data_IF_684048795702
#
_entry.id   IF_684048795702
#
_cell.length_a   1.000
_cell.length_b   1.000
_cell.length_c   1.000
_cell.angle_alpha   90.00
_cell.angle_beta   90.00
_cell.angle_gamma   90.00
#
_symmetry.space_group_name_H-M   'P 1'
#
loop_
_entity.id
_entity.type
_entity.pdbx_description
1 polymer ?
#
# COMPACT_ATOMS: atom_id res chain seq x y z
N UNK A 1 -4.61 -21.28 18.90
CA UNK A 1 -5.01 -19.81 19.75
C UNK A 1 -6.42 -19.60 20.02
N UNK A 2 -7.01 -19.13 20.85
CA UNK A 2 -8.62 -18.86 20.77
C UNK A 2 -9.03 -18.08 19.89
N UNK A 3 -10.00 -17.89 19.12
CA UNK A 3 -10.76 -16.94 18.13
C UNK A 3 -11.11 -15.40 18.35
N UNK A 4 -11.15 -15.35 19.42
CA UNK A 4 -10.97 -13.79 19.73
C UNK A 4 -9.48 -12.80 20.30
N UNK A 5 -8.92 -13.69 20.59
CA UNK A 5 -7.33 -13.44 20.36
C UNK A 5 -6.56 -13.21 18.63
N UNK A 6 -7.19 -14.45 17.68
CA UNK A 6 -6.99 -13.78 16.54
C UNK A 6 -7.46 -12.76 16.09
N UNK A 7 -8.83 -12.21 16.13
CA UNK A 7 -9.41 -11.37 15.81
C UNK A 7 -8.98 -10.03 16.10
N UNK A 8 -8.53 -10.20 17.55
CA UNK A 8 -7.99 -8.83 18.00
C UNK A 8 -6.43 -8.93 17.26
N UNK A 9 -5.39 -9.21 17.06
CA UNK A 9 -3.99 -9.92 16.76
C UNK A 9 -4.22 -9.40 15.27
N UNK A 10 -5.39 -9.85 14.50
CA UNK A 10 -5.72 -9.71 12.73
C UNK A 10 -5.99 -8.36 12.80
N UNK A 11 -6.54 -7.64 13.34
CA UNK A 11 -7.53 -6.61 13.44
C UNK A 11 -6.56 -5.27 13.80
N UNK A 12 -5.61 -5.75 14.99
CA UNK A 12 -4.30 -4.68 15.00
C UNK A 12 -3.49 -4.67 13.89
N UNK A 13 -3.32 -5.91 13.23
CA UNK A 13 -2.42 -5.79 11.96
C UNK A 13 -2.63 -5.21 10.98
N UNK A 14 -4.41 -5.44 10.68
CA UNK A 14 -4.45 -4.35 9.36
C UNK A 14 -5.08 -3.19 9.99
N UNK A 15 -4.87 -2.82 10.97
CA UNK A 15 -5.29 -1.32 11.90
C UNK A 15 -3.33 -0.33 11.15
N UNK A 16 -2.85 -1.10 11.46
CA UNK A 16 -1.37 -0.98 11.35
C UNK A 16 -1.27 -0.46 9.92
N UNK A 17 -1.52 -1.57 9.42
CA UNK A 17 -1.24 -1.43 7.67
C UNK A 17 -2.06 -0.60 6.69
N UNK A 18 -3.47 -0.11 7.41
CA UNK A 18 -4.32 1.26 7.01
C UNK A 18 -3.58 2.40 6.86
N UNK A 19 -2.98 2.35 8.20
CA UNK A 19 -1.93 4.23 8.44
C UNK A 19 -1.47 4.29 7.41
N UNK A 20 -1.14 5.28 6.98
CA UNK A 20 -0.28 5.22 5.79
C UNK A 20 1.18 5.41 5.95
N UNK A 21 1.64 5.47 7.22
CA UNK A 21 3.49 5.83 7.55
C UNK A 21 3.68 4.47 7.91
N UNK A 22 2.94 3.92 8.12
CA UNK A 22 2.88 2.32 8.60
C UNK A 22 3.98 0.90 7.69
N UNK A 23 3.00 1.63 6.40
CA UNK A 23 3.17 0.60 5.16
C UNK A 23 2.73 -0.96 5.38
N UNK A 24 3.34 -2.03 4.09
CA UNK A 24 2.68 -2.83 4.55
C UNK A 24 3.72 -3.95 5.47
N UNK A 25 4.84 -3.36 5.58
CA UNK A 25 6.00 -3.54 6.18
C UNK A 25 5.94 -3.82 7.50
N UNK A 26 5.17 -2.29 8.26
CA UNK A 26 5.63 -2.61 9.84
C UNK A 26 4.35 -3.40 10.37
N UNK A 27 2.94 -3.21 9.08
CA UNK A 27 1.92 -4.02 9.26
C UNK A 27 2.15 -5.56 9.91
N UNK A 28 3.17 -6.30 9.09
CA UNK A 28 3.37 -7.81 8.86
C UNK A 28 4.31 -7.71 9.66
N UNK A 29 4.96 -7.15 10.11
CA UNK A 29 6.14 -7.01 11.21
C UNK A 29 5.61 -6.61 12.43
N UNK A 30 4.41 -6.15 12.76
CA UNK A 30 3.54 -6.21 14.34
C UNK A 30 2.81 -7.22 13.89
N UNK A 31 2.03 -7.74 13.11
CA UNK A 31 1.68 -9.72 12.91
C UNK A 31 2.09 -10.34 13.76
N UNK A 32 3.58 -10.40 13.01
CA UNK A 32 4.55 -11.19 13.40
C UNK A 32 4.84 -11.91 14.87
N UNK A 33 5.19 -10.05 15.16
CA UNK A 33 5.78 -9.96 16.91
C UNK A 33 4.71 -10.41 17.66
N UNK A 34 3.52 -10.34 16.81
CA UNK A 34 2.44 -10.75 18.27
C UNK A 34 2.06 -11.71 17.95
N UNK A 35 2.85 -13.12 17.38
CA UNK A 35 2.51 -14.30 17.45
C UNK A 35 1.48 -14.44 16.61
N UNK A 36 1.26 -14.14 15.14
CA UNK A 36 0.11 -14.24 14.86
C UNK A 36 0.88 -15.05 13.48
N UNK A 37 0.41 -16.02 12.84
CA UNK A 37 1.51 -16.71 11.66
C UNK A 37 1.48 -16.15 10.75
N UNK A 38 2.87 -16.22 9.84
CA UNK A 38 3.16 -15.23 8.65
C UNK A 38 2.13 -15.09 7.70
N UNK A 39 1.45 -16.07 7.79
CA UNK A 39 -0.13 -16.20 6.08
C UNK A 39 -0.68 -15.26 6.84
N UNK A 40 -1.15 -15.24 7.77
CA UNK A 40 -2.04 -14.41 8.47
C UNK A 40 -2.00 -12.94 8.42
N UNK A 41 -0.43 -12.99 9.01
CA UNK A 41 -0.10 -11.30 9.05
C UNK A 41 -0.04 -10.86 7.85
N UNK A 42 0.45 -11.12 6.73
CA UNK A 42 0.76 -10.83 5.56
C UNK A 42 -0.73 -10.63 5.16
N UNK A 43 -1.68 -11.52 5.27
CA UNK A 43 -2.67 -11.64 4.67
C UNK A 43 -3.60 -10.23 4.76
N UNK A 44 -3.74 -10.02 6.20
CA UNK A 44 -4.19 -9.06 7.21
C UNK A 44 -3.58 -7.59 6.92
N UNK A 45 -2.11 -7.37 6.95
CA UNK A 45 -0.98 -6.46 6.35
C UNK A 45 -1.49 -6.13 4.78
N UNK A 46 -1.77 -6.91 4.13
CA UNK A 46 -2.11 -6.31 2.94
C UNK A 46 -3.26 -5.63 2.61
N UNK A 47 -4.10 -6.40 3.25
CA UNK A 47 -5.70 -6.01 3.46
C UNK A 47 -6.19 -4.75 4.23
N UNK A 48 -5.09 -4.36 4.90
CA UNK A 48 -5.00 -3.14 5.54
C UNK A 48 -4.82 -2.14 4.67
N UNK A 49 -3.56 -2.24 4.34
CA UNK A 49 -2.34 -1.16 3.60
C UNK A 49 -3.37 -0.65 2.41
N UNK A 50 -3.79 -2.16 1.39
CA UNK A 50 -4.85 -1.88 -0.09
C UNK A 50 -6.55 -1.40 0.46
N UNK A 51 -7.20 -1.51 1.37
CA UNK A 51 -8.31 -0.86 1.97
C UNK A 51 -8.49 0.89 1.69
N UNK A 52 -7.03 1.46 1.70
CA UNK A 52 -7.31 2.79 1.84
C UNK A 52 -7.21 3.19 0.18
N UNK A 53 -6.65 2.51 -0.33
CA UNK A 53 -6.58 2.79 -1.79
C UNK A 53 -7.68 2.73 -2.81
N UNK A 54 -8.90 2.10 -2.90
CA UNK A 54 -9.93 1.90 -3.21
C UNK A 54 -10.88 3.45 -2.74
N UNK A 55 -10.73 3.61 -1.22
CA UNK A 55 -11.59 4.94 -0.66
C UNK A 55 -10.50 6.14 -0.70
N UNK A 56 -9.12 6.08 -1.26
CA UNK A 56 -8.57 7.38 -2.02
C UNK A 56 -9.08 7.65 -3.43
N UNK A 57 -9.63 6.68 -3.80
CA UNK A 57 -9.64 6.58 -5.42
C UNK A 57 -11.08 6.88 -5.88
N UNK A 58 -12.11 6.61 -4.85
CA UNK A 58 -13.24 6.94 -4.38
C UNK A 58 -13.35 8.22 -3.84
N UNK A 59 -12.71 8.62 -3.27
CA UNK A 59 -12.61 10.21 -2.60
C UNK A 59 -12.11 11.10 -4.03
N UNK A 60 -11.09 10.92 -4.38
CA UNK A 60 -10.85 11.43 -6.14
C UNK A 60 -11.74 12.07 -6.59
N UNK A 61 -12.68 10.57 -7.40
CA UNK A 61 -13.56 10.61 -8.12
C UNK A 61 -14.72 12.32 -7.89
N UNK A 62 -14.86 12.11 -6.64
CA UNK A 62 -15.77 13.30 -5.54
C UNK A 62 -15.46 14.40 -5.54
N UNK A 63 -14.05 14.63 -5.67
CA UNK A 63 -12.81 15.87 -5.27
C UNK A 63 -13.36 16.09 -7.04
N UNK A 64 -13.47 15.81 -7.75
CA UNK A 64 -13.39 15.86 -9.05
C UNK A 64 -14.71 16.17 -9.76
N UNK A 65 -16.03 16.62 -8.95
CA UNK A 65 -17.11 17.04 -9.18
C UNK A 65 -16.90 18.12 -8.64
N UNK A 66 -16.37 18.98 -8.03
CA UNK A 66 -15.86 20.52 -7.59
C UNK A 66 -15.79 20.89 -8.12
N UNK A 67 -15.93 22.27 -8.85
CA UNK A 67 -14.97 22.91 -9.65
C UNK A 67 -13.82 23.42 -9.11
N UNK A 68 -13.52 24.12 -8.14
CA UNK A 68 -12.32 24.77 -7.67
C UNK A 68 -11.49 23.45 -6.90
N UNK A 69 -11.44 22.58 -6.52
CA UNK A 69 -10.92 21.24 -6.23
C UNK A 69 -10.45 20.99 -7.96
N UNK A 70 -11.39 20.80 -9.06
CA UNK A 70 -10.71 20.35 -10.07
C UNK A 70 -9.77 21.31 -10.15
N UNK A 71 -9.45 22.37 -10.49
CA UNK A 71 -8.56 23.36 -11.21
C UNK A 71 -7.98 23.26 -10.45
N UNK A 72 -7.73 23.09 -8.93
CA UNK A 72 -6.23 23.38 -8.20
C UNK A 72 -5.64 21.85 -8.66
N UNK A 73 -6.57 20.22 -8.25
CA UNK A 73 -5.90 19.47 -9.07
C UNK A 73 -4.97 19.11 -10.22
N UNK A 74 -6.08 20.05 -11.13
CA UNK A 74 -5.47 19.92 -12.29
C UNK A 74 -4.01 21.01 -12.55
N UNK A 75 -3.85 21.61 -11.89
CA UNK A 75 -3.42 22.82 -11.71
C UNK A 75 -1.59 22.16 -10.77
N UNK A 76 -1.97 21.39 -9.83
CA UNK A 76 -0.70 20.28 -9.87
C UNK A 76 -0.53 19.11 -10.54
N UNK A 77 -1.03 18.56 -11.19
CA UNK A 77 -0.49 17.84 -12.37
C UNK A 77 0.50 18.27 -13.13
N UNK A 78 -0.11 19.93 -13.58
CA UNK A 78 1.09 20.24 -14.76
C UNK A 78 2.30 21.03 -14.40
N UNK A 79 2.05 21.30 -12.83
CA UNK A 79 3.21 21.75 -12.16
C UNK A 79 4.89 20.48 -11.68
N UNK A 80 4.02 19.31 -11.29
CA UNK A 80 5.10 18.83 -10.65
C UNK A 80 4.36 17.02 -10.77
N UNK A 81 2.81 17.11 -11.67
CA UNK A 81 2.63 15.66 -11.70
C UNK A 81 3.53 15.02 -13.24
N UNK A 82 3.71 15.97 -14.17
CA UNK A 82 4.74 15.61 -15.58
C UNK A 82 5.65 15.02 -15.21
N UNK A 83 6.90 14.64 -14.02
CA UNK A 83 7.69 13.98 -13.83
C UNK A 83 7.20 12.09 -13.75
N UNK A 84 6.33 12.20 -12.81
CA UNK A 84 5.41 10.75 -12.76
C UNK A 84 5.39 10.28 -13.85
N UNK A 85 4.51 11.08 -14.45
CA UNK A 85 3.59 11.06 -15.55
C UNK A 85 4.48 10.42 -16.27
N UNK A 86 5.75 10.75 -16.99
CA UNK A 86 6.73 10.45 -17.79
C UNK A 86 7.25 9.35 -17.44
N UNK A 87 7.50 9.45 -15.93
CA UNK A 87 8.10 7.49 -15.75
C UNK A 87 6.86 6.62 -15.56
N UNK A 88 5.67 6.83 -15.60
CA UNK A 88 4.95 6.27 -15.76
C UNK A 88 4.96 5.48 -16.94
N UNK A 89 4.58 6.82 -17.87
CA UNK A 89 4.50 6.22 -19.94
C UNK A 89 5.85 5.31 -19.87
N UNK A 90 7.31 5.76 -19.62
CA UNK A 90 8.02 5.01 -20.08
C UNK A 90 8.36 3.38 -19.39
N UNK A 91 7.75 3.37 -17.44
CA UNK A 91 8.21 2.09 -17.50
C UNK A 91 7.04 1.40 -17.11
N UNK A 92 5.53 2.05 -17.90
CA UNK A 92 4.27 1.30 -17.44
C UNK A 92 3.75 1.67 -16.17
N UNK A 93 3.16 0.03 -15.84
CA UNK A 93 2.44 0.36 -14.42
C UNK A 93 3.09 -0.56 -13.15
N UNK A 94 4.61 -1.04 -14.26
CA UNK A 94 5.48 -1.92 -13.06
C UNK A 94 6.10 -0.58 -12.32
N UNK A 95 5.90 0.55 -12.97
CA UNK A 95 6.28 2.05 -11.87
C UNK A 95 5.63 2.38 -10.48
N UNK A 96 4.39 1.45 -10.50
CA UNK A 96 3.74 1.85 -9.24
C UNK A 96 4.50 0.65 -8.10
N UNK A 97 4.84 -0.55 -8.71
CA UNK A 97 5.07 -1.83 -8.00
C UNK A 97 6.76 -1.35 -7.29
N UNK A 98 7.84 -0.88 -8.60
CA UNK A 98 8.95 -0.37 -8.21
C UNK A 98 9.10 1.03 -7.41
N UNK A 99 7.81 1.97 -7.27
CA UNK A 99 8.40 3.10 -6.50
C UNK A 99 7.90 2.78 -5.30
N UNK A 100 6.93 2.10 -5.03
CA UNK A 100 5.96 1.44 -3.51
C UNK A 100 6.68 1.40 -2.34
N UNK A 101 8.03 1.08 -2.64
CA UNK A 101 9.36 1.13 -1.27
C UNK A 101 9.57 2.79 -1.35
N UNK A 102 9.65 3.21 -2.40
CA UNK A 102 10.42 4.77 -1.87
C UNK A 102 9.36 5.60 -1.28
N UNK A 103 8.16 5.67 -2.64
CA UNK A 103 7.27 6.60 -2.30
C UNK A 103 6.38 6.53 -1.30
N UNK A 104 6.02 4.63 -0.76
CA UNK A 104 4.63 4.14 0.02
C UNK A 104 3.49 4.38 -1.26
N UNK A 105 3.10 3.14 -0.74
CA UNK A 105 1.47 2.01 -1.37
C UNK A 105 0.37 3.87 -1.66
N UNK A 106 0.07 4.11 -0.43
CA UNK A 106 -0.59 5.45 -0.24
C UNK A 106 -0.16 6.73 -1.12
N UNK A 107 1.18 7.22 -1.27
CA UNK A 107 1.42 8.19 -1.90
C UNK A 107 1.39 8.41 -3.71
N UNK A 108 1.34 6.79 -3.64
CA UNK A 108 1.22 6.20 -5.55
C UNK A 108 -0.33 6.07 -5.43
N UNK A 109 -1.18 5.79 -5.06
CA UNK A 109 -2.54 6.02 -5.01
C UNK A 109 -3.01 7.65 -4.72
N UNK A 110 -2.47 7.91 -4.14
CA UNK A 110 -2.73 9.64 -4.35
C UNK A 110 -2.41 10.38 -5.25
N UNK A 111 -0.90 10.31 -6.27
CA UNK A 111 -0.99 10.68 -7.16
C UNK A 111 -0.95 10.51 -8.46
N UNK A 112 -0.84 9.23 -8.38
CA UNK A 112 -1.73 8.37 -9.47
C UNK A 112 -2.98 8.75 -10.57
N UNK A 113 -3.87 8.88 -9.72
CA UNK A 113 -5.31 9.72 -10.21
C UNK A 113 -4.95 11.07 -10.88
N UNK A 114 -4.53 11.97 -10.51
CA UNK A 114 -4.35 13.45 -10.60
C UNK A 114 -3.05 13.12 -11.68
N UNK A 115 -2.46 12.46 -12.32
CA UNK A 115 -1.78 12.16 -13.26
C UNK A 115 -2.24 11.77 -14.45
N UNK A 116 -3.64 11.44 -14.21
CA UNK A 116 -4.66 10.49 -15.35
C UNK A 116 -4.49 8.86 -15.65
N UNK A 117 -3.77 8.33 -14.64
CA UNK A 117 -3.58 6.93 -14.68
C UNK A 117 -5.46 6.56 -14.59
N UNK A 118 -5.23 5.40 -15.01
CA UNK A 118 -7.08 4.37 -14.82
C UNK A 118 -7.37 3.90 -13.80
N UNK A 119 -8.15 4.12 -12.37
CA UNK A 119 -8.34 3.55 -11.28
C UNK A 119 -8.44 2.20 -11.61
N UNK A 120 -8.47 1.43 -12.18
CA UNK A 120 -8.54 0.13 -12.31
C UNK A 120 -6.71 -0.93 -12.55
N UNK A 121 -5.81 -0.18 -13.08
CA UNK A 121 -4.76 -0.13 -12.98
C UNK A 121 -4.05 0.23 -11.72
N UNK A 122 -4.29 1.20 -11.13
CA UNK A 122 -3.79 1.89 -9.57
C UNK A 122 -4.55 0.50 -8.84
N UNK A 123 -5.59 -0.16 -8.38
CA UNK A 123 -5.62 -1.14 -7.77
C UNK A 123 -5.34 -2.66 -7.97
N UNK A 124 -4.96 -2.82 -9.20
CA UNK A 124 -4.37 -4.26 -9.57
C UNK A 124 -2.89 -3.97 -9.56
N UNK A 125 -2.73 -3.30 -9.83
CA UNK A 125 -0.80 -3.04 -9.99
C UNK A 125 -0.33 -2.16 -8.27
N UNK A 126 -1.28 -2.10 -7.45
CA UNK A 126 -0.94 -1.66 -6.05
C UNK A 126 -1.23 -2.54 -5.18
N UNK A 127 -2.46 -3.39 -5.58
CA UNK A 127 -2.82 -4.76 -5.05
C UNK A 127 -1.02 -5.77 -5.28
N UNK A 128 -1.03 -6.45 -6.10
CA UNK A 128 0.25 -7.14 -6.65
C UNK A 128 1.64 -6.29 -5.81
N UNK A 129 1.75 -5.40 -6.00
CA UNK A 129 2.82 -5.05 -5.11
C UNK A 129 2.89 -5.02 -3.75
N UNK A 130 1.94 -4.17 -3.18
CA UNK A 130 2.16 -4.48 -1.62
C UNK A 130 1.38 -6.06 -1.03
N UNK A 131 0.82 -6.90 -1.94
CA UNK A 131 1.24 -8.71 -2.02
C UNK A 131 2.61 -8.70 -1.77
N UNK A 132 3.05 -8.47 -2.98
CA UNK A 132 4.46 -8.80 -3.00
C UNK A 132 5.62 -8.49 -1.93
N UNK A 133 5.38 -7.05 -1.68
CA UNK A 133 6.43 -6.92 -0.35
C UNK A 133 5.99 -7.32 1.06
N UNK A 134 4.79 -7.06 1.01
CA UNK A 134 4.10 -8.08 2.29
C UNK A 134 4.89 -9.59 2.49
N UNK A 135 4.76 -10.47 1.56
CA UNK A 135 5.53 -11.27 1.55
C UNK A 135 6.65 -11.53 1.51
N UNK A 136 7.36 -10.83 0.66
CA UNK A 136 8.94 -10.03 0.97
C UNK A 136 9.26 -10.22 2.31
N UNK A 137 8.75 -9.46 3.38
CA UNK A 137 8.85 -8.53 4.39
C UNK A 137 9.13 -9.99 5.52
N UNK A 138 7.99 -10.84 4.87
CA UNK A 138 7.40 -12.33 6.16
C UNK A 138 8.86 -13.14 6.21
N UNK A 139 9.01 -13.32 4.48
CA UNK A 139 10.61 -13.94 4.83
C UNK A 139 11.53 -13.77 5.27
N UNK A 140 11.63 -12.32 5.15
CA UNK A 140 12.88 -11.88 5.75
C UNK A 140 13.05 -11.74 6.83
N UNK A 141 11.93 -11.49 7.89
CA UNK A 141 12.09 -11.44 9.25
C UNK A 141 11.68 -13.33 9.86
N UNK A 142 10.68 -13.98 8.76
CA UNK A 142 11.21 -16.00 9.23
C UNK A 142 13.22 -16.46 8.76
N UNK A 143 13.33 -15.70 8.11
CA UNK A 143 14.63 -16.11 8.02
C UNK A 143 15.75 -15.48 8.39
N UNK A 144 15.36 -13.88 9.07
CA UNK A 144 16.38 -13.48 9.89
C UNK A 144 16.21 -14.13 11.58
N UNK A 145 14.54 -14.59 11.95
CA UNK A 145 14.76 -15.62 13.02
C UNK A 145 15.48 -16.37 13.49
N UNK A 146 15.71 -17.12 11.83
CA UNK A 146 15.68 -18.94 12.07
C UNK A 146 17.70 -18.43 12.15
N UNK A 147 18.12 -17.65 11.71
CA UNK A 147 19.67 -16.95 11.68
C UNK A 147 20.28 -16.69 13.13
N UNK A 148 19.40 -16.19 13.74
CA UNK A 148 19.33 -15.59 15.51
C UNK A 148 19.29 -17.16 16.11
N UNK A 149 18.24 -18.06 16.02
CA UNK A 149 18.33 -18.96 16.62
C UNK A 149 19.42 -20.02 16.56
N UNK A 150 20.02 -19.87 15.28
CA UNK A 150 21.50 -20.87 15.11
C UNK A 150 22.90 -20.52 15.43
N UNK A 151 22.91 -19.35 16.03
CA UNK A 151 24.45 -18.87 16.54
C UNK A 151 23.92 -18.05 17.37
#
# INVERSE_FOLDING_TARGET
MPIIQYMTKALTTWSVGFFPYFEVYAAVAAGMAMKLDPVSSVVWGVLGNFTPIPLLLWGYSRLMRVPQLRAWLLRMERRGGQRVKHAFDRYGAWFLILMTPILGSWTIAVVSPIIGIHPRRILLFSFIGITLYGVVTAVAIASGMSWFMHH
#
